data_IF_653853696334
#
_entry.id   IF_653853696334
#
_cell.length_a   1.000
_cell.length_b   1.000
_cell.length_c   1.000
_cell.angle_alpha   90.00
_cell.angle_beta   90.00
_cell.angle_gamma   90.00
#
_symmetry.space_group_name_H-M   'P 1'
#
loop_
_entity.id
_entity.type
_entity.pdbx_description
1 polymer ?
#
# COMPACT_ATOMS: atom_id res chain seq x y z
N UNK A 1 -6.95 -20.68 -20.63
CA UNK A 1 -6.61 -18.74 -20.90
C UNK A 1 -7.60 -18.53 -21.73
N UNK A 2 -8.29 -17.31 -21.41
CA UNK A 2 -9.36 -16.30 -22.32
C UNK A 2 -7.81 -15.35 -22.39
N UNK A 3 -7.96 -15.00 -23.37
CA UNK A 3 -7.10 -14.37 -23.49
C UNK A 3 -7.64 -12.88 -24.39
N UNK A 4 -7.90 -11.57 -23.84
CA UNK A 4 -8.52 -10.35 -24.28
C UNK A 4 -7.60 -9.44 -25.00
N UNK A 5 -7.93 -9.07 -26.37
CA UNK A 5 -7.04 -8.27 -27.60
C UNK A 5 -7.47 -7.02 -28.17
N UNK A 6 -7.04 -6.13 -28.11
CA UNK A 6 -7.39 -4.66 -28.59
C UNK A 6 -6.33 -4.83 -29.88
N UNK A 7 -6.42 -4.79 -31.07
CA UNK A 7 -4.85 -4.87 -32.17
C UNK A 7 -4.81 -4.04 -32.97
N UNK A 8 -5.49 -2.65 -33.60
CA UNK A 8 -4.89 -2.07 -33.92
C UNK A 8 -5.58 -0.04 -33.70
N UNK A 9 -6.64 -0.30 -32.92
CA UNK A 9 -7.04 1.22 -33.01
C UNK A 9 -6.81 1.36 -31.07
N UNK A 10 -6.68 3.36 -30.98
CA UNK A 10 -6.37 3.55 -29.79
C UNK A 10 -7.54 3.67 -28.82
N UNK A 11 -8.92 2.99 -29.79
CA UNK A 11 -9.64 3.00 -28.64
C UNK A 11 -10.00 1.97 -27.39
N UNK A 12 -10.58 2.31 -26.33
CA UNK A 12 -10.12 1.19 -24.92
C UNK A 12 -11.18 0.57 -25.57
N UNK A 13 -11.10 -1.05 -24.43
CA UNK A 13 -12.29 -1.83 -24.73
C UNK A 13 -12.96 -1.34 -23.73
N UNK A 14 -14.61 -1.06 -23.62
CA UNK A 14 -15.09 -0.61 -22.75
C UNK A 14 -16.09 -1.63 -22.02
N UNK A 15 -15.78 -2.02 -20.71
CA UNK A 15 -16.64 -2.88 -20.34
C UNK A 15 -17.50 -2.15 -18.72
N UNK A 16 -19.01 -2.74 -19.04
CA UNK A 16 -19.42 -1.68 -17.87
C UNK A 16 -19.06 -2.31 -16.62
N UNK A 17 -19.08 -3.89 -16.63
CA UNK A 17 -18.80 -4.59 -15.30
C UNK A 17 -17.75 -5.43 -15.94
N UNK A 18 -16.71 -5.85 -15.33
CA UNK A 18 -15.95 -7.27 -15.27
C UNK A 18 -15.82 -7.85 -14.25
N UNK A 19 -16.48 -9.49 -14.35
CA UNK A 19 -16.92 -10.32 -13.73
C UNK A 19 -15.91 -11.71 -13.98
N UNK A 20 -15.08 -11.41 -13.41
CA UNK A 20 -14.09 -12.94 -13.67
C UNK A 20 -14.89 -13.91 -12.44
N UNK A 21 -15.02 -15.25 -12.92
CA UNK A 21 -15.58 -16.45 -12.49
C UNK A 21 -15.65 -17.43 -12.99
N UNK A 22 -14.52 -17.75 -12.33
CA UNK A 22 -13.87 -19.48 -13.71
C UNK A 22 -13.18 -20.04 -12.26
N UNK A 23 -14.20 -21.43 -11.82
CA UNK A 23 -14.29 -22.05 -11.26
C UNK A 23 -12.50 -22.76 -11.39
N UNK A 24 -11.81 -23.09 -10.06
CA UNK A 24 -10.40 -23.60 -10.48
C UNK A 24 -10.95 -25.38 -11.09
N UNK A 25 -9.68 -25.05 -11.75
CA UNK A 25 -9.52 -26.38 -12.36
C UNK A 25 -8.58 -27.83 -11.74
N UNK A 26 -8.62 -27.41 -10.47
CA UNK A 26 -8.14 -28.76 -9.17
C UNK A 26 -7.46 -27.67 -8.53
N UNK A 27 -6.26 -27.59 -8.45
CA UNK A 27 -5.32 -26.48 -7.88
C UNK A 27 -4.56 -25.50 -8.61
N UNK A 28 -5.33 -25.33 -9.94
CA UNK A 28 -4.57 -24.52 -10.52
C UNK A 28 -6.06 -22.88 -10.73
N UNK A 29 -6.08 -21.76 -10.78
CA UNK A 29 -6.98 -21.09 -11.08
C UNK A 29 -6.66 -20.78 -12.94
N UNK A 30 -7.80 -20.93 -13.53
CA UNK A 30 -8.09 -20.15 -14.84
C UNK A 30 -7.73 -18.52 -14.86
N UNK A 31 -6.80 -18.43 -15.59
CA UNK A 31 -5.89 -17.37 -16.15
C UNK A 31 -7.24 -16.54 -17.73
N UNK A 32 -7.45 -15.20 -17.07
CA UNK A 32 -8.20 -14.30 -18.04
C UNK A 32 -6.99 -13.72 -17.90
N UNK A 33 -6.61 -13.54 -19.15
CA UNK A 33 -5.06 -12.57 -19.42
C UNK A 33 -5.67 -11.75 -21.02
N UNK A 34 -4.36 -10.73 -20.99
CA UNK A 34 -4.37 -9.38 -21.66
C UNK A 34 -3.19 -9.87 -22.83
N UNK A 35 -3.74 -10.37 -23.61
CA UNK A 35 -2.46 -10.79 -25.24
C UNK A 35 -1.91 -9.63 -25.20
N UNK A 36 -0.79 -9.39 -26.60
CA UNK A 36 0.07 -8.96 -26.85
C UNK A 36 -0.33 -8.16 -27.93
N UNK A 37 -0.75 -6.85 -27.60
CA UNK A 37 -1.79 -6.21 -28.64
C UNK A 37 -0.55 -5.29 -29.76
N UNK A 38 -0.91 -5.60 -30.91
CA UNK A 38 0.39 -5.01 -31.85
C UNK A 38 -0.11 -3.20 -32.12
N UNK A 39 0.85 -2.36 -32.50
CA UNK A 39 0.64 -1.16 -31.93
C UNK A 39 0.48 -0.41 -30.91
N UNK A 40 0.21 -1.38 -29.94
CA UNK A 40 0.40 -0.40 -28.84
C UNK A 40 1.99 -0.34 -27.83
N UNK A 41 1.56 0.76 -26.87
CA UNK A 41 3.05 0.85 -26.38
C UNK A 41 2.71 0.39 -24.94
N UNK A 42 4.31 -0.40 -24.41
CA UNK A 42 3.88 -0.68 -22.60
C UNK A 42 4.70 0.20 -21.71
N UNK A 43 4.70 1.63 -22.60
CA UNK A 43 5.55 2.61 -21.48
C UNK A 43 3.84 3.05 -20.72
N UNK A 44 3.55 3.03 -19.73
CA UNK A 44 2.31 3.38 -18.95
C UNK A 44 1.78 4.55 -18.60
N UNK A 45 2.92 5.60 -19.03
CA UNK A 45 2.05 7.24 -19.31
C UNK A 45 1.78 7.41 -20.88
N UNK A 46 1.47 6.40 -21.41
CA UNK A 46 0.77 6.77 -22.70
C UNK A 46 -0.24 6.08 -23.06
N UNK A 47 -1.35 7.28 -23.28
CA UNK A 47 -2.75 6.86 -23.31
C UNK A 47 -3.13 5.34 -24.49
N UNK A 48 -1.89 5.36 -25.08
CA UNK A 48 -1.89 3.83 -26.03
C UNK A 48 -1.71 2.85 -24.87
N UNK A 49 -1.15 2.94 -23.59
CA UNK A 49 -1.03 1.32 -22.92
C UNK A 49 -2.00 1.05 -22.08
N UNK A 50 -3.36 2.04 -22.05
CA UNK A 50 -4.85 1.90 -21.56
C UNK A 50 -5.83 0.74 -22.47
N UNK A 51 -5.60 -0.70 -22.42
CA UNK A 51 -6.93 -1.50 -22.69
C UNK A 51 -7.51 -1.52 -22.41
N UNK A 52 -8.17 -1.23 -21.21
CA UNK A 52 -9.33 -2.33 -20.94
C UNK A 52 -9.87 -0.90 -20.22
N UNK A 53 -10.75 -0.37 -20.27
CA UNK A 53 -11.92 0.40 -19.26
C UNK A 53 -12.85 0.09 -18.63
N UNK A 54 -13.14 -0.20 -17.36
CA UNK A 54 -14.22 -0.75 -16.54
C UNK A 54 -15.05 -0.11 -16.09
N UNK A 55 -16.14 0.31 -16.13
CA UNK A 55 -17.12 2.00 -16.10
C UNK A 55 -17.77 1.71 -14.59
N UNK A 56 -18.07 0.62 -13.59
CA UNK A 56 -18.42 -0.06 -13.06
C UNK A 56 -18.06 -0.47 -12.03
N UNK A 57 -17.80 -1.77 -12.06
CA UNK A 57 -16.75 -2.68 -11.02
C UNK A 57 -15.78 -3.92 -11.34
N UNK A 58 -15.15 -4.13 -11.28
CA UNK A 58 -14.13 -5.55 -11.43
C UNK A 58 -14.58 -6.56 -10.21
N UNK A 59 -15.32 -7.52 -10.48
CA UNK A 59 -15.17 -8.49 -9.47
C UNK A 59 -14.34 -9.57 -10.22
N UNK A 60 -13.77 -10.23 -9.30
CA UNK A 60 -13.08 -11.40 -9.26
C UNK A 60 -13.49 -12.20 -8.06
N UNK A 61 -14.40 -13.15 -8.06
CA UNK A 61 -15.29 -14.09 -7.82
C UNK A 61 -13.99 -15.42 -7.50
N UNK A 62 -13.99 -16.45 -8.67
CA UNK A 62 -12.74 -16.94 -8.91
C UNK A 62 -11.72 -16.76 -10.09
N UNK A 63 -10.73 -17.31 -9.62
CA UNK A 63 -10.38 -18.25 -11.32
C UNK A 63 -8.18 -16.24 -10.84
N UNK A 64 -7.95 -15.81 -12.27
CA UNK A 64 -6.74 -14.89 -11.93
C UNK A 64 -7.13 -14.38 -13.24
N UNK A 65 -7.32 -12.67 -12.96
CA UNK A 65 -6.65 -11.53 -13.78
C UNK A 65 -5.28 -11.16 -14.45
N UNK A 66 -4.48 -11.48 -14.95
CA UNK A 66 -3.01 -11.40 -15.33
C UNK A 66 -3.06 -10.27 -15.72
N UNK A 67 -2.45 -9.28 -15.45
CA UNK A 67 -2.17 -8.00 -16.09
C UNK A 67 -0.61 -7.43 -16.49
N UNK A 68 -0.06 -7.95 -17.25
CA UNK A 68 1.30 -7.85 -17.34
C UNK A 68 2.28 -6.85 -18.16
N UNK A 69 1.65 -6.24 -19.03
CA UNK A 69 2.07 -4.98 -19.45
C UNK A 69 1.40 -3.71 -20.10
N UNK A 70 0.48 -4.05 -19.70
CA UNK A 70 -1.19 -2.68 -20.50
C UNK A 70 -1.72 -2.20 -19.06
N UNK A 71 -2.36 -1.54 -19.12
CA UNK A 71 -2.82 -0.69 -18.34
C UNK A 71 -4.68 -1.16 -18.02
N UNK A 72 -5.37 -1.54 -16.98
CA UNK A 72 -6.63 -1.69 -17.07
C UNK A 72 -7.24 -0.14 -15.88
N UNK A 73 -7.87 0.51 -16.75
CA UNK A 73 -8.85 2.03 -15.90
C UNK A 73 -10.03 1.32 -15.14
N UNK A 74 -9.98 1.03 -14.02
CA UNK A 74 -11.17 0.92 -13.42
C UNK A 74 -11.77 2.46 -12.53
N UNK A 75 -13.01 2.31 -13.23
CA UNK A 75 -13.39 4.05 -12.92
C UNK A 75 -14.96 3.84 -11.41
N UNK A 76 -14.95 2.58 -10.85
CA UNK A 76 -15.58 2.41 -9.32
C UNK A 76 -15.03 1.05 -8.80
N UNK A 77 -15.31 -0.15 -8.26
CA UNK A 77 -15.36 -0.55 -6.56
C UNK A 77 -14.44 -1.88 -7.75
N UNK A 78 -13.39 -2.33 -6.62
CA UNK A 78 -12.87 -3.42 -6.91
C UNK A 78 -12.58 -4.45 -5.66
N UNK A 79 -13.49 -5.63 -6.07
CA UNK A 79 -13.71 -6.92 -5.47
C UNK A 79 -13.32 -8.15 -5.58
N UNK A 80 -12.10 -9.10 -4.85
CA UNK A 80 -11.65 -10.03 -5.09
C UNK A 80 -11.64 -11.07 -3.52
N UNK A 81 -12.71 -12.41 -4.18
CA UNK A 81 -13.04 -13.16 -3.54
C UNK A 81 -12.43 -14.62 -3.25
N UNK A 82 -11.91 -15.31 -3.93
CA UNK A 82 -11.23 -16.23 -4.15
C UNK A 82 -10.28 -16.44 -5.07
N UNK A 83 -9.25 -15.21 -5.77
CA UNK A 83 -9.09 -15.42 -7.07
C UNK A 83 -7.97 -14.34 -6.84
N UNK A 84 -7.44 -13.76 -8.15
CA UNK A 84 -5.62 -13.19 -8.12
C UNK A 84 -5.48 -11.98 -8.79
N UNK A 85 -5.37 -10.71 -8.83
CA UNK A 85 -4.77 -9.85 -9.74
C UNK A 85 -3.46 -10.75 -9.70
N UNK A 86 -2.83 -10.87 -10.98
CA UNK A 86 -1.88 -11.16 -10.90
C UNK A 86 -0.98 -10.09 -12.05
N UNK A 87 0.65 -9.99 -11.39
CA UNK A 87 1.40 -8.93 -12.41
C UNK A 87 2.77 -9.78 -12.11
N UNK A 88 3.46 -9.62 -13.36
CA UNK A 88 4.26 -9.67 -13.75
C UNK A 88 5.54 -8.41 -13.73
N UNK A 89 6.76 -8.29 -12.52
CA UNK A 89 7.27 -7.59 -11.59
C UNK A 89 8.36 -7.21 -12.91
N UNK A 90 8.79 -7.55 -13.71
CA UNK A 90 9.47 -7.31 -14.94
C UNK A 90 9.00 -6.28 -15.88
N UNK A 91 7.06 -6.25 -16.03
CA UNK A 91 6.66 -4.96 -17.07
C UNK A 91 6.04 -4.29 -15.93
N UNK A 92 5.37 -3.34 -16.42
CA UNK A 92 4.78 -1.65 -16.41
C UNK A 92 3.45 -2.57 -15.97
N UNK A 93 2.19 -3.37 -16.53
CA UNK A 93 1.07 -3.35 -16.40
C UNK A 93 0.20 -3.02 -14.89
N UNK A 94 -0.73 -3.10 -14.47
CA UNK A 94 -1.13 -2.47 -13.60
C UNK A 94 -2.82 -2.16 -14.05
N UNK A 95 -3.58 -2.36 -12.80
CA UNK A 95 -4.98 -1.69 -12.42
C UNK A 95 -4.89 -0.35 -12.30
N UNK A 96 -5.30 0.52 -12.37
CA UNK A 96 -5.70 1.85 -12.23
C UNK A 96 -6.86 2.12 -11.38
N UNK A 97 -7.08 2.88 -10.14
CA UNK A 97 -8.29 3.07 -9.75
C UNK A 97 -8.87 5.25 -9.78
N UNK A 98 -9.11 5.31 -11.28
CA UNK A 98 -9.12 6.51 -11.72
C UNK A 98 -10.50 7.42 -11.78
N UNK A 99 -11.77 6.64 -10.93
CA UNK A 99 -12.87 6.89 -11.06
C UNK A 99 -13.61 8.24 -10.57
N UNK A 100 -14.39 8.67 -10.53
CA UNK A 100 -15.63 9.83 -10.49
C UNK A 100 -15.21 10.11 -9.38
N UNK A 101 -15.76 8.89 -8.21
CA UNK A 101 -16.35 9.02 -6.69
C UNK A 101 -14.73 8.74 -6.38
N UNK A 102 -14.91 8.43 -4.92
CA UNK A 102 -14.19 7.44 -3.84
C UNK A 102 -14.28 5.75 -4.09
N UNK A 103 -13.58 4.97 -4.60
CA UNK A 103 -13.70 3.94 -5.03
C UNK A 103 -13.18 2.94 -3.52
N UNK A 104 -13.93 1.73 -3.66
CA UNK A 104 -13.20 0.35 -2.85
C UNK A 104 -12.66 -0.68 -3.15
N UNK A 105 -11.71 -0.71 -2.20
CA UNK A 105 -11.23 -1.88 -1.97
C UNK A 105 -11.08 -3.33 -1.68
N UNK A 106 -11.63 -4.51 -1.91
CA UNK A 106 -12.26 -5.36 -1.07
C UNK A 106 -12.27 -7.11 -0.85
N UNK A 107 -11.40 -7.32 -0.22
CA UNK A 107 -10.77 -9.04 -0.16
C UNK A 107 -11.78 -9.69 0.93
N UNK A 108 -11.75 -11.16 0.86
CA UNK A 108 -12.38 -12.08 1.17
C UNK A 108 -11.70 -12.33 2.46
N UNK A 109 -12.41 -12.33 3.47
CA UNK A 109 -12.03 -12.34 4.78
C UNK A 109 -11.39 -13.95 5.52
N UNK A 110 -12.26 -14.70 4.04
CA UNK A 110 -12.36 -15.94 3.99
C UNK A 110 -11.11 -16.46 3.10
N UNK A 111 -10.86 -16.38 2.43
CA UNK A 111 -9.72 -16.38 1.73
C UNK A 111 -8.37 -15.47 1.80
N UNK A 112 -7.30 -15.68 0.72
CA UNK A 112 -6.00 -14.80 0.78
C UNK A 112 -5.85 -14.28 -0.72
N UNK A 113 -6.97 -13.70 -1.41
CA UNK A 113 -7.12 -12.77 -2.16
C UNK A 113 -5.93 -12.04 -2.79
N UNK A 114 -4.86 -12.45 -3.53
CA UNK A 114 -4.23 -11.56 -4.00
C UNK A 114 -4.07 -9.92 -5.13
N UNK A 115 -3.53 -9.06 -4.87
CA UNK A 115 -4.18 -7.55 -5.49
C UNK A 115 -3.02 -7.03 -6.49
N UNK A 116 -1.88 -8.17 -6.67
CA UNK A 116 -1.01 -7.35 -8.26
C UNK A 116 -0.80 -6.24 -7.66
N UNK A 117 -0.64 -5.63 -8.85
CA UNK A 117 -0.09 -4.44 -9.15
C UNK A 117 -1.24 -3.28 -9.14
N UNK A 118 -1.57 -2.62 -8.29
CA UNK A 118 -2.74 -1.31 -7.94
C UNK A 118 -1.74 0.12 -7.92
N UNK A 119 -2.36 0.79 -9.09
CA UNK A 119 -2.44 2.69 -8.90
C UNK A 119 -3.52 2.96 -8.43
N UNK A 120 -3.72 4.07 -7.51
CA UNK A 120 -4.58 4.81 -7.22
C UNK A 120 -4.09 5.90 -7.79
N UNK A 121 -4.80 6.44 -8.84
CA UNK A 121 -4.81 7.85 -9.47
C UNK A 121 -6.73 8.27 -9.38
N UNK A 122 -7.23 8.70 -8.09
CA UNK A 122 -8.44 9.14 -8.12
C UNK A 122 -7.93 10.48 -6.64
N UNK A 123 -8.36 11.39 -7.09
CA UNK A 123 -8.15 12.85 -6.14
C UNK A 123 -9.40 12.60 -5.27
N UNK A 124 -10.73 11.67 -5.47
CA UNK A 124 -11.64 11.47 -4.21
C UNK A 124 -11.11 9.90 -3.56
N UNK A 125 -9.88 9.61 -3.56
CA UNK A 125 -9.27 8.47 -2.99
C UNK A 125 -10.08 7.04 -3.14
N UNK A 126 -9.26 6.34 -2.46
CA UNK A 126 -10.02 4.92 -2.35
C UNK A 126 -9.93 4.28 -0.84
N UNK A 127 -10.95 3.39 -0.42
CA UNK A 127 -10.84 2.64 0.90
C UNK A 127 -10.86 1.20 0.85
N UNK A 128 -9.58 0.67 1.66
CA UNK A 128 -10.13 -1.06 1.97
C UNK A 128 -10.96 -1.38 3.26
N UNK A 129 -11.85 -2.41 2.53
CA UNK A 129 -12.44 -3.08 3.54
C UNK A 129 -11.93 -3.73 4.29
N UNK A 130 -10.92 -4.88 3.98
CA UNK A 130 -10.31 -5.81 4.51
C UNK A 130 -8.84 -5.83 4.99
N UNK A 131 -8.30 -6.85 5.33
CA UNK A 131 -6.93 -6.81 4.86
C UNK A 131 -6.95 -7.31 3.74
N UNK A 132 -5.46 -6.45 2.97
CA UNK A 132 -5.59 -6.56 1.60
C UNK A 132 -3.74 -6.71 1.63
N UNK A 133 -3.42 -7.50 0.65
CA UNK A 133 -1.44 -7.81 0.21
C UNK A 133 -1.34 -7.35 -1.34
N UNK A 134 -0.44 -6.65 -1.53
CA UNK A 134 -0.44 -6.25 -3.04
C UNK A 134 1.07 -6.43 -3.21
N UNK A 135 1.31 -6.59 -4.73
CA UNK A 135 2.72 -7.00 -4.96
C UNK A 135 3.60 -5.71 -4.91
N UNK A 136 2.72 -4.68 -5.77
CA UNK A 136 3.06 -3.34 -6.04
C UNK A 136 2.19 -2.43 -5.62
N UNK A 137 1.96 -1.16 -5.20
CA UNK A 137 1.57 -0.07 -5.29
C UNK A 137 1.72 1.28 -5.25
N UNK A 138 0.90 1.66 -6.57
CA UNK A 138 1.68 3.46 -6.82
C UNK A 138 0.64 4.45 -6.84
N UNK A 139 0.95 5.26 -5.68
CA UNK A 139 0.14 6.61 -5.49
C UNK A 139 0.64 7.50 -5.87
N UNK A 140 -0.70 7.70 -7.29
CA UNK A 140 -0.85 9.04 -7.95
C UNK A 140 -1.10 10.21 -7.16
N UNK A 141 -2.38 9.95 -7.33
CA UNK A 141 -3.26 11.09 -6.24
C UNK A 141 -4.57 10.31 -5.62
N UNK A 142 -4.91 11.26 -4.43
CA UNK A 142 -5.40 10.70 -3.38
C UNK A 142 -5.06 10.29 -2.51
N UNK A 143 -6.25 9.80 -1.24
CA UNK A 143 -5.55 9.67 0.18
C UNK A 143 -6.06 7.83 -0.41
N UNK A 144 -5.69 7.01 0.52
CA UNK A 144 -6.05 5.26 0.37
C UNK A 144 -5.79 5.20 1.74
N UNK A 145 -7.44 5.44 2.24
CA UNK A 145 -8.32 4.74 3.53
C UNK A 145 -7.45 3.16 3.75
N UNK A 146 -6.92 2.76 4.72
CA UNK A 146 -6.77 1.39 5.21
C UNK A 146 -7.78 1.60 6.47
N UNK A 147 -8.80 2.65 7.06
CA UNK A 147 -8.80 2.20 8.24
C UNK A 147 -8.23 1.40 9.43
N UNK A 148 -8.70 0.61 10.45
CA UNK A 148 -8.79 -0.53 11.16
C UNK A 148 -7.18 -1.75 10.09
N UNK A 149 -7.22 -1.42 8.98
CA UNK A 149 -7.25 -2.96 8.16
C UNK A 149 -5.91 -2.96 7.38
N UNK A 150 -5.03 -3.90 7.46
CA UNK A 150 -3.27 -4.08 6.96
C UNK A 150 -3.88 -3.69 5.90
N UNK A 151 -2.42 -3.11 4.84
CA UNK A 151 -2.47 -3.23 3.94
C UNK A 151 -1.09 -3.76 3.98
N UNK A 152 -0.81 -4.60 3.62
CA UNK A 152 0.62 -5.16 2.79
C UNK A 152 1.03 -5.10 1.24
N UNK A 153 2.40 -4.03 1.02
CA UNK A 153 3.11 -4.09 -0.10
C UNK A 153 4.12 -5.02 -0.10
N UNK A 154 4.22 -5.96 -1.16
CA UNK A 154 5.28 -6.91 -1.01
C UNK A 154 6.64 -6.60 -1.49
N UNK A 155 6.78 -5.02 -1.43
CA UNK A 155 8.33 -4.14 -1.64
C UNK A 155 8.78 -3.89 -0.91
N UNK A 156 9.83 -3.12 -0.38
CA UNK A 156 10.16 -2.06 0.51
C UNK A 156 9.62 -0.44 0.09
N UNK A 157 8.87 -0.29 -0.60
CA UNK A 157 8.59 1.32 -1.33
C UNK A 157 7.00 1.24 -1.58
N UNK A 158 6.51 2.81 -1.40
CA UNK A 158 5.25 2.60 -2.42
C UNK A 158 6.04 4.11 -3.51
N UNK A 159 5.23 3.54 -5.01
CA UNK A 159 5.72 4.28 -5.89
C UNK A 159 4.57 5.57 -6.05
N UNK A 160 5.49 6.69 -5.81
CA UNK A 160 4.78 7.90 -6.42
C UNK A 160 5.86 8.82 -5.31
N UNK A 161 5.52 10.51 -6.08
CA UNK A 161 6.43 11.34 -5.29
C UNK A 161 5.12 12.39 -4.72
N UNK A 162 5.41 13.05 -3.91
CA UNK A 162 4.86 14.81 -3.71
C UNK A 162 3.53 14.59 -2.23
N UNK A 163 4.05 12.87 -1.36
CA UNK A 163 3.39 12.55 -0.60
C UNK A 163 2.96 13.82 0.30
N UNK A 164 1.70 13.88 1.26
CA UNK A 164 1.21 14.44 2.08
C UNK A 164 -0.12 14.60 2.09
N UNK A 165 -0.84 15.51 3.24
CA UNK A 165 -2.14 15.24 3.88
C UNK A 165 -3.90 15.29 2.78
N UNK A 166 -3.26 15.29 1.32
CA UNK A 166 -3.54 14.84 0.18
C UNK A 166 -3.64 13.67 -0.09
N UNK A 167 -2.44 13.54 -0.51
CA UNK A 167 -1.61 12.20 -0.97
C UNK A 167 -0.80 11.10 -0.17
N UNK A 168 -1.70 9.81 0.77
CA UNK A 168 -1.21 9.43 1.82
C UNK A 168 -1.92 7.77 2.01
N UNK A 169 -1.52 7.21 2.52
CA UNK A 169 -2.10 6.13 2.97
C UNK A 169 -2.42 6.18 4.70
N UNK A 170 -3.97 6.20 4.54
CA UNK A 170 -4.54 6.79 5.81
C UNK A 170 -4.91 5.86 6.56
N UNK A 171 -4.66 5.59 7.98
CA UNK A 171 -5.33 5.23 8.78
C UNK A 171 -6.24 5.48 9.84
N UNK A 172 -7.20 5.36 10.65
CA UNK A 172 -7.94 5.14 11.41
C UNK A 172 -7.51 5.55 12.93
N UNK A 173 -6.19 5.73 13.53
CA UNK A 173 -5.50 5.92 14.02
C UNK A 173 -6.28 5.26 15.31
N UNK A 174 -6.66 4.19 15.18
CA UNK A 174 -6.96 3.43 16.46
C UNK A 174 -6.24 2.55 17.13
N UNK A 175 -5.82 2.02 18.00
CA UNK A 175 -5.42 1.01 18.78
C UNK A 175 -5.20 -0.02 18.18
N UNK A 176 -6.94 -0.29 17.43
CA UNK A 176 -6.28 -1.90 16.48
C UNK A 176 -6.01 -1.81 15.07
N UNK A 177 -5.43 0.12 15.01
CA UNK A 177 -5.14 -0.04 13.62
C UNK A 177 -3.82 -0.75 13.09
N UNK A 178 -3.97 -1.75 12.31
CA UNK A 178 -2.78 -3.00 11.57
C UNK A 178 -2.20 -1.67 10.42
N UNK A 179 -2.27 -0.96 10.08
CA UNK A 179 -1.06 0.12 8.97
C UNK A 179 -0.86 -0.44 7.59
N UNK A 180 0.08 0.34 7.71
CA UNK A 180 1.09 0.04 6.37
C UNK A 180 2.34 -0.91 6.31
N UNK A 181 2.37 -2.38 5.75
CA UNK A 181 3.29 -3.35 5.96
C UNK A 181 4.16 -3.32 4.91
N UNK A 182 5.50 -2.90 4.67
CA UNK A 182 6.55 -3.13 3.94
C UNK A 182 7.74 -4.55 3.56
N UNK A 183 7.62 -4.99 2.36
CA UNK A 183 8.49 -6.30 2.83
C UNK A 183 10.00 -5.64 2.49
N UNK A 184 10.69 -5.99 3.48
CA UNK A 184 12.43 -5.64 3.58
C UNK A 184 13.19 -6.34 2.94
N UNK A 185 13.32 -6.11 1.65
CA UNK A 185 13.61 -7.63 1.15
C UNK A 185 15.22 -6.66 0.25
N UNK A 186 16.24 -6.21 0.16
CA UNK A 186 17.03 -5.85 -0.14
C UNK A 186 18.41 -6.03 0.31
N UNK A 187 19.60 -5.34 -0.09
CA UNK A 187 20.96 -5.26 -0.04
C UNK A 187 21.47 -3.79 0.54
N UNK A 188 21.34 -3.40 1.84
CA UNK A 188 21.57 -1.98 2.59
C UNK A 188 23.02 -1.87 2.62
N UNK A 189 24.02 -2.31 1.88
CA UNK A 189 25.59 -1.84 2.00
C UNK A 189 25.57 -0.84 1.26
N UNK A 190 25.22 0.05 0.58
CA UNK A 190 24.79 1.24 0.39
C UNK A 190 24.33 2.40 1.26
N UNK A 191 23.51 2.08 2.58
CA UNK A 191 22.55 2.63 3.12
C UNK A 191 20.83 3.01 2.60
N UNK A 192 20.11 3.74 2.76
CA UNK A 192 18.86 3.29 2.17
C UNK A 192 17.68 4.38 3.42
N UNK A 193 16.66 5.11 2.58
CA UNK A 193 15.73 5.33 3.30
C UNK A 193 14.38 4.94 2.83
N UNK A 194 13.97 4.47 3.85
CA UNK A 194 12.60 3.65 3.45
C UNK A 194 11.69 4.30 3.93
N UNK A 195 10.57 5.21 3.21
CA UNK A 195 9.87 5.78 3.06
C UNK A 195 8.30 4.93 3.68
N UNK A 196 7.40 5.72 4.69
CA UNK A 196 5.92 5.06 4.97
C UNK A 196 5.31 6.09 4.81
N UNK A 197 4.07 6.25 3.60
CA UNK A 197 3.79 7.84 3.21
C UNK A 197 2.16 7.39 4.27
N UNK A 198 2.03 7.22 5.33
CA UNK A 198 1.05 7.25 6.10
C UNK A 198 0.49 8.47 6.97
N UNK A 199 -0.91 8.01 7.23
CA UNK A 199 -1.07 9.60 8.00
C UNK A 199 -2.71 9.10 8.70
N UNK A 200 -3.43 9.93 9.48
CA UNK A 200 -4.64 9.26 10.05
C UNK A 200 -5.30 10.60 10.30
N UNK A 201 -6.49 10.73 9.92
CA UNK A 201 -7.69 11.42 10.22
C UNK A 201 -7.44 12.51 9.55
N UNK A 202 -7.08 12.67 8.49
CA UNK A 202 -6.17 13.81 7.58
C UNK A 202 -5.13 14.76 7.22
N UNK A 203 -4.61 14.20 8.89
CA UNK A 203 -3.42 14.74 9.26
C UNK A 203 -2.36 13.43 8.52
N UNK A 204 -1.28 14.13 7.96
CA UNK A 204 -0.18 13.71 7.00
C UNK A 204 1.18 13.33 8.76
N UNK A 205 1.42 12.07 8.47
CA UNK A 205 1.75 11.51 9.57
C UNK A 205 3.34 10.72 9.14
N UNK A 206 4.07 11.42 8.41
CA UNK A 206 5.31 10.79 7.35
C UNK A 206 6.39 9.64 8.63
N UNK A 207 7.04 8.87 8.25
CA UNK A 207 7.69 7.68 8.97
C UNK A 207 8.83 7.26 7.74
N UNK A 208 10.10 8.05 7.66
CA UNK A 208 11.12 7.25 7.62
C UNK A 208 12.37 6.41 8.12
N UNK A 209 12.70 5.70 7.61
CA UNK A 209 13.57 4.49 8.14
C UNK A 209 14.83 4.32 7.40
N UNK A 210 15.59 5.26 8.17
CA UNK A 210 17.03 5.69 7.41
C UNK A 210 17.99 4.40 7.77
N UNK A 211 18.18 3.63 7.07
CA UNK A 211 19.60 2.50 7.14
C UNK A 211 20.10 2.80 6.86
N UNK A 212 21.32 2.72 7.79
CA UNK A 212 22.89 2.64 7.56
C UNK A 212 23.45 1.92 6.28
N UNK A 213 24.41 2.00 5.85
CA UNK A 213 25.33 0.90 5.39
C UNK A 213 26.23 0.16 5.95
N UNK A 214 25.95 -0.31 7.15
CA UNK A 214 26.52 -1.35 7.73
C UNK A 214 25.53 -2.37 8.12
N UNK A 215 24.37 -2.51 7.58
CA UNK A 215 23.11 -3.55 7.67
C UNK A 215 23.12 -4.55 6.79
N UNK A 216 24.02 -4.31 5.94
CA UNK A 216 23.57 -5.55 4.84
C UNK A 216 22.36 -6.16 4.27
N UNK A 217 22.36 -7.13 3.35
CA UNK A 217 21.09 -7.87 3.28
C UNK A 217 20.03 -8.67 4.36
N UNK A 218 19.35 -8.43 4.08
CA UNK A 218 17.93 -8.62 5.35
C UNK A 218 16.65 -8.69 4.24
N UNK A 219 15.90 -9.67 4.86
CA UNK A 219 14.72 -9.99 4.48
C UNK A 219 13.76 -10.47 5.26
N UNK A 220 12.28 -9.47 5.68
CA UNK A 220 11.72 -9.59 6.12
C UNK A 220 10.38 -8.50 5.89
N UNK A 221 10.00 -7.96 6.85
CA UNK A 221 8.84 -7.07 6.93
C UNK A 221 8.68 -5.83 7.87
N UNK A 222 8.73 -4.70 7.86
CA UNK A 222 8.01 -3.52 8.62
C UNK A 222 6.79 -2.97 8.45
N UNK A 223 6.48 -2.91 9.94
CA UNK A 223 5.10 -2.60 9.95
C UNK A 223 4.46 -1.13 10.62
N UNK A 224 4.44 -0.30 9.93
CA UNK A 224 3.98 1.31 10.59
C UNK A 224 2.17 1.86 10.57
N UNK A 225 2.07 1.97 11.87
CA UNK A 225 0.46 2.82 12.47
C UNK A 225 0.56 3.85 12.83
N UNK A 226 0.45 4.89 12.96
CA UNK A 226 0.05 5.87 13.77
C UNK A 226 -0.47 5.53 14.44
N UNK A 227 -1.21 6.20 15.47
CA UNK A 227 -2.40 6.19 16.63
C UNK A 227 -2.03 7.75 17.19
N UNK A 228 -4.27 7.91 16.82
CA UNK A 228 -3.79 9.58 17.85
C UNK A 228 -4.68 9.64 18.86
N UNK A 229 -4.19 8.70 19.14
CA UNK A 229 -4.97 8.39 20.73
C UNK A 229 -4.38 8.02 21.96
N UNK A 230 -4.51 8.79 22.77
CA UNK A 230 -4.17 8.92 24.44
C UNK A 230 -3.23 7.55 24.66
N UNK A 231 -1.86 7.25 24.68
CA UNK A 231 -1.48 5.68 25.09
C UNK A 231 -1.56 5.83 26.74
N UNK A 232 -2.23 4.52 27.09
CA UNK A 232 -2.50 4.10 28.98
C UNK A 232 -1.49 4.19 29.92
N UNK A 233 0.02 3.83 29.38
CA UNK A 233 1.07 4.37 29.67
C UNK A 233 1.72 5.10 29.70
N UNK A 234 2.65 5.77 30.54
CA UNK A 234 3.45 6.36 30.73
C UNK A 234 4.62 6.30 31.62
N UNK A 235 5.54 5.30 30.34
CA UNK A 235 7.08 4.16 31.60
C UNK A 235 7.42 5.15 32.43
N UNK A 236 7.42 6.48 32.72
CA UNK A 236 8.21 6.93 34.01
C UNK A 236 7.15 7.46 35.07
N UNK A 237 6.22 7.56 35.42
CA UNK A 237 5.51 7.56 36.29
C UNK A 237 5.29 9.14 36.33
N UNK A 238 3.97 9.17 35.61
CA UNK A 238 3.09 10.43 36.04
C UNK A 238 1.83 10.48 35.24
N UNK A 239 0.72 11.31 35.52
CA UNK A 239 -0.51 11.50 35.39
C UNK A 239 -0.95 11.42 34.16
N UNK A 240 0.03 12.37 33.06
CA UNK A 240 -0.29 12.40 31.99
C UNK A 240 0.28 11.38 30.69
N UNK A 241 -1.20 11.13 30.11
CA UNK A 241 -0.85 9.99 28.96
C UNK A 241 -0.21 10.53 28.23
N UNK A 242 0.27 9.63 27.05
CA UNK A 242 0.96 10.10 26.01
C UNK A 242 -0.27 10.32 24.42
N UNK A 243 -0.25 11.76 24.09
CA UNK A 243 -0.73 12.15 22.98
C UNK A 243 -0.26 11.64 21.90
N UNK A 244 -0.95 10.66 21.53
CA UNK A 244 -0.62 9.93 19.92
C UNK A 244 0.56 8.99 20.41
N UNK A 245 1.11 8.03 19.60
CA UNK A 245 2.27 6.90 19.09
C UNK A 245 2.12 6.45 18.13
N UNK A 246 3.62 5.81 17.83
CA UNK A 246 3.32 4.78 16.32
C UNK A 246 3.13 3.52 17.13
N UNK A 247 3.17 2.22 16.40
CA UNK A 247 3.15 1.36 16.96
C UNK A 247 4.00 1.02 15.35
N UNK A 248 5.10 0.09 15.55
CA UNK A 248 5.83 -0.33 14.97
C UNK A 248 6.11 -2.16 15.12
N UNK A 249 6.22 -2.59 14.09
CA UNK A 249 6.38 -4.39 13.87
C UNK A 249 6.90 -4.77 13.08
N UNK A 250 8.02 -5.58 13.21
CA UNK A 250 9.27 -6.20 12.41
C UNK A 250 8.63 -7.76 12.41
N UNK A 251 9.31 -8.10 11.77
CA UNK A 251 9.25 -9.51 11.47
C UNK A 251 10.05 -10.18 10.65
N UNK A 252 11.17 -10.88 10.48
CA UNK A 252 12.08 -11.83 9.76
C UNK A 252 12.76 -10.78 9.81
N UNK A 253 13.03 -9.81 10.65
CA UNK A 253 14.63 -8.97 10.58
C UNK A 253 15.14 -8.93 11.84
N UNK A 254 15.38 -10.10 12.49
CA UNK A 254 16.05 -10.80 13.09
C UNK A 254 17.63 -10.33 13.29
N UNK A 255 17.99 -9.14 13.96
CA UNK A 255 19.91 -8.72 14.28
C UNK A 255 19.99 -7.54 13.32
N UNK A 256 19.32 -6.57 12.61
CA UNK A 256 18.88 -5.58 12.02
C UNK A 256 18.48 -4.44 13.00
N UNK A 257 19.05 -4.77 14.72
CA UNK A 257 18.85 -3.72 15.31
C UNK A 257 19.92 -2.64 14.84
N UNK A 258 20.96 -2.83 14.81
CA UNK A 258 22.39 -1.68 14.90
C UNK A 258 22.36 -1.22 13.22
N UNK A 259 21.94 0.23 13.29
CA UNK A 259 22.24 1.14 12.20
C UNK A 259 21.14 1.25 11.42
N UNK A 260 19.71 0.94 11.92
CA UNK A 260 18.48 1.27 11.47
C UNK A 260 17.98 2.49 12.39
N UNK A 261 17.80 3.67 11.72
CA UNK A 261 16.59 5.01 12.14
C UNK A 261 15.15 5.24 12.25
N UNK A 262 14.51 5.38 12.36
CA UNK A 262 13.26 5.62 12.80
C UNK A 262 13.27 7.18 12.67
N UNK A 263 12.93 8.03 11.49
CA UNK A 263 11.96 9.37 11.86
C UNK A 263 11.20 9.61 11.33
N UNK A 264 10.07 10.30 11.93
CA UNK A 264 8.88 10.60 12.47
C UNK A 264 8.45 12.03 12.30
N UNK A 265 7.72 12.50 10.99
CA UNK A 265 6.91 13.56 10.93
C UNK A 265 5.29 13.28 11.74
N UNK A 266 5.27 14.60 11.68
CA UNK A 266 3.80 14.98 12.38
C UNK A 266 3.42 16.41 11.96
N UNK A 267 2.07 16.45 11.32
CA UNK A 267 1.16 17.82 11.20
C UNK A 267 0.59 18.11 12.22
N UNK A 268 0.66 17.11 13.59
CA UNK A 268 -0.22 17.68 14.39
C UNK A 268 0.15 18.69 15.66
N UNK A 269 -0.46 19.20 16.10
CA UNK A 269 -0.20 20.47 16.77
C UNK A 269 0.30 20.01 18.26
N UNK A 270 0.05 18.74 18.59
CA UNK A 270 0.69 17.94 19.33
C UNK A 270 1.18 16.92 19.06
N UNK A 271 1.75 16.76 18.25
CA UNK A 271 2.86 15.18 18.06
C UNK A 271 2.44 14.28 18.73
N UNK A 272 2.76 12.78 17.99
CA UNK A 272 2.85 11.78 18.80
C UNK A 272 3.81 11.86 20.17
N UNK A 273 3.60 11.99 21.13
CA UNK A 273 5.02 12.00 22.02
C UNK A 273 4.85 13.06 22.78
N UNK A 274 4.01 13.77 22.93
CA UNK A 274 3.54 14.92 24.00
C UNK A 274 4.89 15.86 24.58
N UNK A 275 6.44 16.09 23.37
CA UNK A 275 7.65 16.71 23.23
C UNK A 275 8.23 16.48 22.99
N UNK A 276 9.51 16.76 23.46
CA UNK A 276 11.11 16.52 22.62
C UNK A 276 11.12 15.11 22.72
N UNK A 277 10.45 14.17 22.94
CA UNK A 277 10.62 12.49 22.77
C UNK A 277 9.95 11.97 23.09
N UNK A 278 10.33 11.00 21.79
CA UNK A 278 9.30 10.40 20.91
C UNK A 278 9.15 8.99 21.98
N UNK A 279 8.30 7.91 21.83
CA UNK A 279 8.02 6.86 22.11
C UNK A 279 7.64 5.67 21.51
N UNK A 280 8.71 4.93 20.92
CA UNK A 280 7.89 3.70 20.14
C UNK A 280 7.64 2.76 20.78
N UNK A 281 6.88 1.68 20.48
CA UNK A 281 6.73 -0.03 20.81
C UNK A 281 7.26 -0.49 20.24
N UNK A 282 8.79 -1.13 20.13
CA UNK A 282 9.26 -2.39 18.94
C UNK A 282 9.07 -3.57 20.22
N UNK A 283 8.58 -4.70 19.22
CA UNK A 283 8.27 -6.13 19.73
C UNK A 283 7.57 -5.83 21.09
N UNK A 284 6.76 -4.99 21.36
CA UNK A 284 6.20 -5.09 23.38
C UNK A 284 7.40 -4.24 24.06
N UNK A 285 8.33 -3.83 23.85
CA UNK A 285 9.39 -3.10 24.86
C UNK A 285 9.51 -1.29 24.20
N UNK A 286 9.06 -0.56 25.53
CA UNK A 286 9.09 0.65 24.81
C UNK A 286 10.40 1.04 25.16
N UNK A 287 10.44 2.20 24.11
CA UNK A 287 12.01 3.07 23.79
C UNK A 287 11.59 3.86 23.37
N UNK A 288 12.13 4.61 24.62
CA UNK A 288 12.42 6.72 23.99
C UNK A 288 13.90 6.58 23.62
N UNK A 289 14.26 7.14 21.92
CA UNK A 289 15.41 7.57 21.42
C UNK A 289 14.96 8.99 21.52
N UNK A 290 16.09 9.70 21.47
CA UNK A 290 16.02 11.42 21.51
C UNK A 290 16.18 11.70 19.59
N UNK A 291 15.31 10.83 18.80
CA UNK A 291 14.75 11.04 17.92
C UNK A 291 14.32 12.63 17.61
N UNK A 292 14.82 13.41 16.67
CA UNK A 292 14.26 14.77 16.81
C UNK A 292 13.02 15.19 15.88
N UNK A 293 11.95 15.35 16.97
CA UNK A 293 10.86 16.03 16.06
C UNK A 293 11.12 16.86 15.24
N UNK A 294 11.66 17.08 13.45
CA UNK A 294 12.02 17.88 12.75
C UNK A 294 10.71 18.61 12.68
N UNK A 295 10.50 20.04 12.64
CA UNK A 295 9.11 20.60 12.61
C UNK A 295 9.21 20.60 10.83
N UNK A 296 7.65 20.26 10.45
CA UNK A 296 7.53 19.81 8.78
C UNK A 296 7.99 21.35 8.24
N UNK A 297 8.99 21.21 6.98
CA UNK A 297 9.34 22.15 6.03
C UNK A 297 8.52 22.49 4.96
#
# INVERSE_FOLDING_TARGET
TIDIENSTTANVLQFYNLVIDKDPNGSSYYDVGIAECTGRTTDPSQALNSIIQVQNGLTINEGQFTIERYTVNLLGDLSITDGKLVHNPSLSGRLTLNGSSAQSITGSALYSPEFGYIELDNSNGATITTNVSMDYFTLTTGILNIGINRLLIDTNFVDGSGFGATKMIETDAAHGAKGLRLKMDDDYTGGATVNFPVGSNGNWAECDINISSSVGSVTGYLTIAPVNLYHPTRPSGGCDAIDGYWKTKSSGLSGTSSGVEYQIYSSYADPPGGGDFEYYLIDGVWTSSGGRLLPDG
#
